data_IF_852065144722
#
_entry.id   IF_852065144722
#
_cell.length_a   1.000
_cell.length_b   1.000
_cell.length_c   1.000
_cell.angle_alpha   90.00
_cell.angle_beta   90.00
_cell.angle_gamma   90.00
#
_symmetry.space_group_name_H-M   'P 1'
#
loop_
_entity.id
_entity.type
_entity.pdbx_description
1 polymer ?
#
# COMPACT_ATOMS: atom_id res chain seq x y z
N UNK A 1 34.08 -5.04 1.15
CA UNK A 1 32.86 -4.86 0.37
C UNK A 1 32.24 -3.74 0.78
N UNK A 2 31.84 -3.51 2.51
CA UNK A 2 31.16 -1.83 2.83
C UNK A 2 32.40 -0.51 2.79
N UNK A 3 33.48 -0.90 2.92
CA UNK A 3 34.55 0.36 2.56
C UNK A 3 34.81 0.44 0.99
N UNK A 4 34.31 -0.17 0.02
CA UNK A 4 34.52 -0.36 -1.19
C UNK A 4 33.12 0.96 -1.66
N UNK A 5 31.82 0.51 -0.89
CA UNK A 5 30.78 0.61 -1.20
C UNK A 5 30.85 2.57 -0.99
N UNK A 6 31.66 2.62 0.02
CA UNK A 6 31.53 3.91 0.96
C UNK A 6 32.26 4.77 0.19
N UNK A 7 33.36 4.50 -0.44
CA UNK A 7 34.62 4.77 -1.51
C UNK A 7 33.76 5.32 -2.67
N UNK A 8 32.71 4.53 -3.54
CA UNK A 8 32.08 4.86 -4.53
C UNK A 8 31.11 5.66 -4.27
N UNK A 9 30.44 6.31 -2.87
CA UNK A 9 29.46 6.99 -2.53
C UNK A 9 30.19 8.67 -2.32
N UNK A 10 31.16 8.20 -1.60
CA UNK A 10 31.78 9.50 -1.57
C UNK A 10 32.25 10.13 -3.03
N UNK A 11 33.16 9.24 -3.86
CA UNK A 11 33.46 9.54 -5.27
C UNK A 11 31.94 10.32 -6.27
N UNK A 12 31.24 9.72 -6.01
CA UNK A 12 29.20 10.21 -6.35
C UNK A 12 29.41 11.70 -6.26
N UNK A 13 29.43 11.65 -4.25
CA UNK A 13 28.86 13.20 -4.02
C UNK A 13 30.19 14.01 -4.38
N UNK A 14 31.51 13.72 -4.69
CA UNK A 14 32.18 14.58 -5.10
C UNK A 14 32.21 15.04 -6.76
N UNK A 15 31.61 14.10 -7.29
CA UNK A 15 30.94 14.57 -8.81
C UNK A 15 32.33 13.85 -9.44
N UNK A 16 32.97 13.00 -9.46
CA UNK A 16 33.82 11.97 -9.94
C UNK A 16 33.28 11.13 -10.64
N UNK A 17 32.40 10.67 -10.07
CA UNK A 17 31.09 9.88 -10.72
C UNK A 17 30.10 10.45 -11.41
N UNK A 18 29.41 10.26 -12.68
CA UNK A 18 28.37 10.74 -13.41
C UNK A 18 27.20 10.11 -12.89
N UNK A 19 27.15 8.77 -12.95
CA UNK A 19 25.79 7.72 -12.98
C UNK A 19 26.39 6.62 -11.89
N UNK A 20 25.62 6.84 -11.15
CA UNK A 20 25.48 5.33 -10.06
C UNK A 20 24.13 4.67 -10.22
N UNK A 21 24.90 3.42 -10.21
CA UNK A 21 23.54 2.16 -10.97
C UNK A 21 23.91 1.13 -9.70
N UNK A 22 22.53 1.13 -8.90
CA UNK A 22 22.44 0.31 -7.81
C UNK A 22 21.19 -0.82 -7.62
N UNK A 23 21.09 -1.16 -6.82
CA UNK A 23 20.02 -1.58 -5.84
C UNK A 23 19.57 -1.07 -4.94
N UNK A 24 18.34 -1.26 -4.25
CA UNK A 24 17.29 -0.52 -3.43
C UNK A 24 18.23 -0.28 -2.18
N UNK A 25 19.41 -0.65 -1.66
CA UNK A 25 20.52 -0.88 -0.69
C UNK A 25 21.00 0.86 -0.31
N UNK A 26 20.58 1.30 -1.46
CA UNK A 26 20.72 2.95 -0.90
C UNK A 26 19.65 3.65 -0.62
N UNK A 27 18.62 2.84 0.03
CA UNK A 27 17.30 3.37 1.18
C UNK A 27 17.08 4.74 2.07
N UNK A 28 19.01 3.81 2.84
CA UNK A 28 19.44 4.25 4.16
C UNK A 28 20.46 5.36 3.77
N UNK A 29 20.55 6.42 4.77
CA UNK A 29 21.86 7.43 5.13
C UNK A 29 22.48 7.79 3.91
N UNK A 30 22.35 8.00 2.54
CA UNK A 30 22.78 8.56 1.67
C UNK A 30 22.37 9.93 1.12
N UNK A 31 22.86 11.28 1.31
CA UNK A 31 22.80 12.18 1.22
C UNK A 31 23.61 12.85 -0.03
N UNK A 32 22.93 13.19 -0.98
CA UNK A 32 24.34 13.57 -2.56
C UNK A 32 23.30 14.64 -2.72
N UNK A 33 23.03 15.81 -2.37
CA UNK A 33 22.66 17.45 -2.58
C UNK A 33 22.85 17.76 -4.33
N UNK A 34 23.68 17.17 -4.94
CA UNK A 34 24.24 17.37 -6.15
C UNK A 34 23.57 16.08 -7.34
N UNK A 35 22.98 15.23 -6.68
CA UNK A 35 21.92 14.45 -7.54
C UNK A 35 20.60 15.09 -8.32
N UNK A 36 20.63 15.13 -9.37
CA UNK A 36 19.67 15.89 -9.62
C UNK A 36 18.93 15.11 -10.51
N UNK A 37 19.10 13.88 -11.05
CA UNK A 37 18.12 12.71 -11.59
C UNK A 37 18.18 11.49 -10.83
N UNK A 38 17.15 10.50 -10.22
CA UNK A 38 16.84 9.69 -9.83
C UNK A 38 16.16 9.02 -11.33
N UNK A 39 16.35 7.38 -11.33
CA UNK A 39 15.54 6.73 -12.86
C UNK A 39 15.63 5.40 -11.46
N UNK A 40 13.62 5.06 -11.40
CA UNK A 40 13.60 3.49 -10.76
C UNK A 40 13.35 3.09 -11.93
N UNK A 41 13.83 1.85 -11.90
CA UNK A 41 13.71 0.86 -12.99
C UNK A 41 12.51 -0.33 -12.42
N UNK A 42 11.19 -0.80 -13.30
CA UNK A 42 10.80 -1.43 -12.61
C UNK A 42 9.88 -0.85 -11.57
N UNK A 43 8.87 0.02 -11.80
CA UNK A 43 8.93 0.93 -10.41
C UNK A 43 7.44 0.21 -10.23
N UNK A 44 6.81 -0.17 -10.54
CA UNK A 44 5.37 -1.02 -10.53
C UNK A 44 6.02 -2.28 -9.22
N UNK A 45 6.55 -2.35 -9.11
CA UNK A 45 7.03 -4.03 -8.03
C UNK A 45 7.52 -3.15 -6.82
N UNK A 46 7.62 -1.75 -6.37
CA UNK A 46 7.70 -0.91 -5.80
C UNK A 46 6.46 -0.65 -4.15
N UNK A 47 6.29 -0.51 -3.02
CA UNK A 47 5.27 0.19 -2.52
C UNK A 47 5.38 1.65 -2.86
N UNK A 48 4.33 2.22 -2.70
CA UNK A 48 4.25 3.55 -3.02
C UNK A 48 5.37 4.99 -2.03
N UNK A 49 4.87 3.89 -0.55
CA UNK A 49 5.75 4.44 0.52
C UNK A 49 7.22 4.80 0.30
N UNK A 50 7.92 3.53 -0.16
CA UNK A 50 8.94 2.89 -0.59
C UNK A 50 9.39 4.21 -1.89
N UNK A 51 8.41 4.14 -2.73
CA UNK A 51 9.09 5.37 -3.87
C UNK A 51 8.87 6.74 -3.40
N UNK A 52 8.28 6.63 -2.84
CA UNK A 52 7.88 8.31 -1.89
C UNK A 52 9.57 8.56 -1.87
N UNK A 53 9.93 7.90 -0.63
CA UNK A 53 11.18 7.73 -0.01
C UNK A 53 12.20 7.87 -1.04
N UNK A 54 12.54 6.92 -1.84
CA UNK A 54 13.54 7.07 -2.87
C UNK A 54 13.30 8.53 -3.58
N UNK A 55 12.22 8.91 -4.10
CA UNK A 55 11.99 10.50 -4.54
C UNK A 55 12.36 11.30 -4.03
N UNK A 56 12.18 11.14 -2.89
CA UNK A 56 12.95 12.51 -1.31
C UNK A 56 14.25 12.58 -1.35
N UNK A 57 15.06 11.40 -2.01
CA UNK A 57 16.82 11.06 -1.99
C UNK A 57 17.18 12.81 -2.83
N UNK A 58 16.30 12.80 -4.01
CA UNK A 58 16.95 13.89 -5.45
C UNK A 58 15.99 15.15 -4.44
N UNK A 59 16.38 16.24 -5.17
CA UNK A 59 15.80 17.29 -5.21
C UNK A 59 16.39 18.15 -3.28
N UNK A 60 16.94 17.69 -3.11
CA UNK A 60 18.14 18.50 -1.73
C UNK A 60 18.87 19.81 -2.29
N UNK A 61 19.16 20.61 -3.19
CA UNK A 61 19.67 21.23 -3.62
C UNK A 61 19.01 22.09 -4.54
N UNK A 62 19.85 23.34 -4.81
CA UNK A 62 18.92 24.39 -5.43
C UNK A 62 19.12 24.20 -6.65
N UNK A 63 19.31 22.83 -7.20
CA UNK A 63 18.66 22.59 -8.64
C UNK A 63 17.69 21.80 -9.01
N UNK A 64 16.67 22.22 -10.32
CA UNK A 64 15.73 21.21 -10.34
C UNK A 64 15.69 19.75 -10.97
N UNK A 65 15.18 19.12 -10.47
CA UNK A 65 15.57 17.39 -9.93
C UNK A 65 14.59 16.92 -10.57
N UNK A 66 14.49 15.81 -11.16
CA UNK A 66 13.77 15.05 -11.84
C UNK A 66 13.92 13.08 -11.00
N UNK A 67 12.68 12.60 -11.00
CA UNK A 67 12.21 11.02 -10.07
C UNK A 67 11.42 10.79 -11.43
N UNK A 68 12.45 10.23 -11.97
CA UNK A 68 11.69 8.99 -13.55
C UNK A 68 11.36 7.41 -12.82
N UNK A 69 10.08 7.33 -12.66
CA UNK A 69 9.98 6.01 -12.64
C UNK A 69 9.49 5.17 -13.79
N UNK A 70 9.91 4.19 -14.20
CA UNK A 70 9.84 3.32 -15.00
C UNK A 70 8.95 2.13 -15.17
N UNK A 71 7.62 1.73 -15.37
CA UNK A 71 6.82 0.64 -15.47
C UNK A 71 7.40 -0.16 -16.45
N UNK A 72 7.63 -1.44 -16.81
CA UNK A 72 8.44 -2.20 -17.48
C UNK A 72 6.85 -3.20 -17.88
N UNK A 73 6.28 -3.61 -16.96
CA UNK A 73 5.31 -4.50 -16.81
C UNK A 73 4.37 -4.03 -18.13
N UNK A 74 3.83 -3.00 -18.43
CA UNK A 74 2.92 -2.49 -19.68
C UNK A 74 1.31 -2.39 -18.91
N UNK A 75 1.26 -2.72 -17.73
CA UNK A 75 0.38 -2.94 -17.19
C UNK A 75 -0.43 -1.44 -16.85
N UNK A 76 -1.63 -0.81 -17.41
CA UNK A 76 -2.39 0.04 -17.24
C UNK A 76 -2.74 0.63 -15.52
N UNK A 77 -2.96 -0.39 -14.25
CA UNK A 77 -3.65 -0.67 -13.74
C UNK A 77 -2.69 -0.07 -12.65
N UNK A 78 -1.42 -0.45 -13.01
CA UNK A 78 0.17 -0.07 -11.91
C UNK A 78 0.72 1.18 -12.82
N UNK A 79 0.36 1.77 -13.64
CA UNK A 79 0.33 3.16 -14.21
C UNK A 79 -0.28 3.89 -13.23
N UNK A 80 -1.75 3.60 -13.20
CA UNK A 80 -2.63 4.63 -11.83
C UNK A 80 -2.18 4.73 -10.38
N UNK A 81 -1.44 3.41 -10.24
CA UNK A 81 -0.64 3.56 -9.21
C UNK A 81 0.62 4.22 -9.00
N UNK A 82 1.48 4.63 -10.34
CA UNK A 82 2.61 5.44 -10.04
C UNK A 82 1.88 6.64 -10.12
N UNK A 83 0.61 7.10 -10.59
CA UNK A 83 0.26 8.05 -10.91
C UNK A 83 -0.09 9.19 -10.02
N UNK A 84 -0.62 8.26 -8.44
CA UNK A 84 -0.33 8.93 -7.19
C UNK A 84 0.57 9.70 -7.14
N UNK A 85 1.86 9.01 -6.89
CA UNK A 85 3.01 9.93 -7.22
C UNK A 85 3.71 10.91 -7.93
N UNK A 86 2.75 11.56 -8.75
CA UNK A 86 2.52 12.64 -10.07
C UNK A 86 1.93 13.21 -9.59
N UNK A 87 0.48 12.84 -8.29
CA UNK A 87 -0.57 13.81 -7.90
C UNK A 87 0.31 15.04 -6.85
N UNK A 88 1.09 14.26 -5.66
CA UNK A 88 1.27 14.69 -4.72
C UNK A 88 2.73 14.55 -4.34
N UNK A 89 3.24 15.33 -3.70
CA UNK A 89 4.23 15.63 -2.67
C UNK A 89 4.19 14.85 -1.33
N UNK A 90 2.66 15.01 -0.86
CA UNK A 90 2.07 14.91 0.63
C UNK A 90 2.35 13.75 1.16
N UNK A 91 3.26 12.79 1.61
CA UNK A 91 3.08 12.05 2.27
C UNK A 91 1.68 10.92 2.76
N UNK A 92 0.77 11.81 3.43
CA UNK A 92 -0.33 11.10 4.21
C UNK A 92 -1.25 11.28 3.10
N UNK A 93 -0.95 11.91 1.78
CA UNK A 93 -2.25 11.33 0.88
C UNK A 93 -1.99 10.10 0.11
N UNK A 94 -0.20 10.11 0.09
CA UNK A 94 -0.08 9.17 -0.87
C UNK A 94 -0.45 7.68 -0.02
N UNK A 95 -0.11 7.72 1.47
CA UNK A 95 -0.60 6.34 2.32
C UNK A 95 -1.89 5.92 2.22
N UNK A 96 -2.65 7.39 1.73
CA UNK A 96 -3.97 6.69 2.06
C UNK A 96 -4.35 6.08 0.82
N UNK A 97 -3.71 6.88 -0.21
CA UNK A 97 -4.27 6.41 -1.93
C UNK A 97 -3.43 4.47 -2.10
N UNK A 98 -2.11 4.50 -1.20
CA UNK A 98 -2.09 2.78 -1.38
C UNK A 98 -2.81 2.50 -0.56
N UNK A 99 -3.42 2.50 0.36
CA UNK A 99 -4.18 1.43 1.00
C UNK A 99 -5.79 1.60 0.54
N UNK A 100 -6.14 2.47 -0.50
CA UNK A 100 -7.35 2.28 -1.29
C UNK A 100 -6.77 1.12 -1.98
N UNK A 101 -6.03 1.56 -3.02
CA UNK A 101 -5.50 0.68 -4.16
C UNK A 101 -5.10 -0.90 -3.77
N UNK A 102 -4.63 -1.36 -2.32
CA UNK A 102 -4.26 -2.06 -1.74
C UNK A 102 -5.77 -3.32 -1.51
N UNK A 103 -6.40 -2.29 -1.33
CA UNK A 103 -7.68 -3.08 -0.45
C UNK A 103 -7.77 -2.82 0.88
N UNK A 104 -8.45 -3.76 1.89
CA UNK A 104 -8.55 -3.33 3.16
C UNK A 104 -8.16 -5.06 3.88
N UNK A 105 -7.80 -6.03 3.21
CA UNK A 105 -7.18 -7.21 3.43
C UNK A 105 -6.82 -6.46 4.73
N UNK A 106 -5.65 -6.84 4.52
CA UNK A 106 -4.75 -6.45 5.51
C UNK A 106 -5.21 -5.68 7.09
N UNK A 107 -6.10 -5.16 6.97
CA UNK A 107 -6.58 -4.25 7.70
C UNK A 107 -7.33 -4.95 9.48
N UNK A 108 -8.31 -5.72 8.77
CA UNK A 108 -8.74 -6.70 9.31
C UNK A 108 -8.28 -8.35 9.50
N UNK A 109 -6.87 -8.71 9.16
CA UNK A 109 -6.48 -9.91 9.57
C UNK A 109 -6.83 -10.80 8.47
N UNK A 110 -7.91 -10.52 7.31
CA UNK A 110 -8.70 -11.60 6.64
C UNK A 110 -8.04 -11.39 5.66
N UNK A 111 -7.13 -12.80 5.42
CA UNK A 111 -6.45 -13.06 3.87
C UNK A 111 -7.88 -13.76 3.34
N UNK A 112 -8.83 -13.38 2.23
CA UNK A 112 -9.55 -13.90 1.86
C UNK A 112 -9.25 -13.29 -0.05
N UNK A 113 -9.24 -14.20 -0.61
CA UNK A 113 -9.49 -14.11 -2.27
C UNK A 113 -10.47 -13.67 -2.03
N UNK A 114 -11.28 -12.28 -2.58
CA UNK A 114 -12.16 -11.59 -2.98
C UNK A 114 -12.49 -10.16 -2.29
N UNK A 115 -12.66 -9.40 -3.33
CA UNK A 115 -13.47 -8.37 -2.97
C UNK A 115 -14.23 -8.15 -1.78
N UNK A 116 -13.80 -7.53 -0.83
CA UNK A 116 -14.96 -7.28 0.55
C UNK A 116 -16.25 -6.36 -0.08
N UNK A 117 -17.22 -6.59 -0.95
CA UNK A 117 -18.33 -5.86 -0.92
C UNK A 117 -19.07 -5.81 0.05
N UNK A 118 -19.48 -4.49 0.49
CA UNK A 118 -20.49 -4.58 1.47
C UNK A 118 -21.46 -3.61 0.72
N UNK A 119 -22.52 -4.14 0.47
CA UNK A 119 -24.24 -3.60 0.53
C UNK A 119 -24.70 -2.43 0.83
N UNK A 120 -23.91 -1.47 1.42
CA UNK A 120 -24.38 -0.46 2.34
C UNK A 120 -23.02 0.34 2.57
N UNK A 121 -21.85 -0.11 3.38
CA UNK A 121 -21.39 0.41 3.31
C UNK A 121 -19.55 0.50 2.66
N UNK A 122 -19.09 1.85 2.89
CA UNK A 122 -17.40 1.85 1.86
C UNK A 122 -16.68 1.84 3.00
N UNK A 123 -15.47 0.91 3.26
CA UNK A 123 -14.61 0.61 3.92
C UNK A 123 -13.55 1.38 3.77
N UNK A 124 -13.74 2.31 3.20
CA UNK A 124 -12.51 3.88 3.47
C UNK A 124 -13.33 4.75 4.71
N UNK A 125 -14.41 5.22 3.86
CA UNK A 125 -15.34 5.97 4.67
C UNK A 125 -15.52 5.58 5.98
N UNK A 126 -16.22 4.32 6.11
CA UNK A 126 -16.79 4.06 7.00
C UNK A 126 -15.86 2.76 8.37
N UNK A 127 -14.52 3.29 8.24
CA UNK A 127 -13.64 2.49 8.73
C UNK A 127 -13.64 2.34 10.28
N UNK A 128 -14.07 3.32 10.80
CA UNK A 128 -14.18 3.46 11.89
C UNK A 128 -15.51 2.56 12.41
N UNK A 129 -16.57 2.63 12.04
CA UNK A 129 -17.59 2.14 12.27
C UNK A 129 -17.56 0.91 12.34
N UNK A 130 -16.95 -0.08 10.46
CA UNK A 130 -16.20 -1.23 10.49
C UNK A 130 -15.94 -1.84 11.83
N UNK A 131 -14.92 -1.56 12.13
CA UNK A 131 -13.80 -1.69 13.13
C UNK A 131 -14.53 -1.69 14.71
N UNK A 132 -15.71 -1.02 14.98
CA UNK A 132 -16.48 -0.93 15.67
C UNK A 132 -16.98 -2.45 15.86
N UNK A 133 -17.88 -2.81 14.46
CA UNK A 133 -18.72 -3.84 14.51
C UNK A 133 -18.20 -4.84 14.91
N UNK A 134 -17.09 -4.82 14.11
CA UNK A 134 -15.67 -6.16 14.28
C UNK A 134 -15.65 -6.37 15.76
N UNK A 135 -15.71 -5.66 16.59
CA UNK A 135 -14.92 -5.62 18.10
C UNK A 135 -16.51 -6.48 18.40
N UNK A 136 -17.69 -5.59 18.47
CA UNK A 136 -18.89 -5.63 18.75
C UNK A 136 -19.06 -7.37 18.58
N UNK A 137 -19.03 -8.01 16.81
CA UNK A 137 -19.12 -9.21 16.17
C UNK A 137 -18.10 -10.22 17.32
N UNK A 138 -17.05 -9.75 17.77
CA UNK A 138 -16.14 -10.54 18.40
C UNK A 138 -16.37 -10.85 19.96
N UNK A 139 -17.28 -9.95 20.63
CA UNK A 139 -17.85 -10.04 22.04
C UNK A 139 -19.08 -10.93 21.80
N UNK A 140 -19.53 -10.99 21.31
CA UNK A 140 -20.99 -11.63 20.94
C UNK A 140 -20.47 -13.37 20.17
N UNK A 141 -19.71 -13.13 19.72
CA UNK A 141 -18.89 -14.59 19.29
C UNK A 141 -18.77 -15.07 20.54
N UNK A 142 -17.59 -14.35 20.99
CA UNK A 142 -17.52 -14.77 22.94
C UNK A 142 -18.45 -15.60 23.72
N UNK A 143 -19.00 -14.47 23.79
CA UNK A 143 -20.88 -15.29 24.48
C UNK A 143 -21.43 -15.70 23.79
N UNK A 144 -21.50 -16.27 22.77
CA UNK A 144 -22.73 -17.35 22.10
C UNK A 144 -22.00 -17.39 20.68
N UNK A 145 -20.86 -17.99 20.61
CA UNK A 145 -20.02 -18.83 19.76
C UNK A 145 -21.21 -19.30 18.06
N UNK A 146 -22.30 -20.12 18.55
CA UNK A 146 -23.67 -20.60 17.53
C UNK A 146 -24.60 -19.60 17.58
N UNK A 147 -24.53 -18.92 18.12
CA UNK A 147 -25.87 -17.87 18.34
C UNK A 147 -27.23 -18.79 18.24
N UNK A 148 -26.62 -19.47 19.79
CA UNK A 148 -28.16 -20.32 20.00
C UNK A 148 -29.09 -19.46 21.14
N UNK A 149 -28.69 -18.65 21.57
CA UNK A 149 -29.45 -17.81 22.85
C UNK A 149 -30.72 -17.30 22.25
N UNK A 150 -31.99 -17.23 22.88
CA UNK A 150 -32.87 -16.47 22.61
C UNK A 150 -33.04 -15.41 21.83
N UNK A 151 -31.90 -14.19 22.71
CA UNK A 151 -32.06 -12.70 21.73
C UNK A 151 -30.63 -12.66 20.65
N UNK A 152 -30.92 -14.04 20.42
CA UNK A 152 -29.54 -14.30 19.20
C UNK A 152 -29.50 -14.51 17.63
N UNK A 153 -31.30 -15.35 17.80
CA UNK A 153 -31.44 -16.88 17.04
C UNK A 153 -32.02 -16.09 15.62
N UNK A 154 -33.00 -14.44 15.93
CA UNK A 154 -33.10 -13.54 14.68
C UNK A 154 -31.80 -13.38 13.87
N UNK A 155 -30.72 -13.17 14.58
CA UNK A 155 -29.60 -12.92 13.76
C UNK A 155 -29.04 -14.06 12.61
N UNK A 156 -28.98 -14.83 13.82
CA UNK A 156 -29.02 -16.49 13.05
C UNK A 156 -29.61 -16.74 11.76
N UNK A 157 -30.94 -16.58 11.92
CA UNK A 157 -31.27 -16.99 10.78
C UNK A 157 -31.36 -16.03 9.56
N UNK A 158 -30.92 -14.74 9.99
CA UNK A 158 -30.11 -13.95 9.05
C UNK A 158 -29.53 -14.08 8.30
N UNK A 159 -27.85 -14.47 9.01
CA UNK A 159 -26.67 -15.07 8.73
C UNK A 159 -27.11 -16.33 7.80
N UNK A 160 -27.65 -17.40 8.41
CA UNK A 160 -28.06 -18.52 7.86
C UNK A 160 -28.58 -18.02 5.81
N UNK A 161 -29.72 -16.99 6.06
CA UNK A 161 -30.22 -17.23 5.00
C UNK A 161 -29.13 -15.76 3.95
N UNK A 162 -28.16 -15.15 4.23
CA UNK A 162 -27.54 -14.73 3.64
C UNK A 162 -25.88 -15.51 3.29
N UNK A 163 -25.81 -16.41 4.11
CA UNK A 163 -25.02 -17.48 3.29
C UNK A 163 -25.88 -18.69 2.52
N UNK A 164 -26.92 -18.70 2.27
CA UNK A 164 -27.51 -19.43 1.50
C UNK A 164 -27.55 -19.04 -0.15
N UNK A 165 -27.37 -17.79 0.17
CA UNK A 165 -28.27 -16.45 -0.88
C UNK A 165 -26.69 -16.62 -1.48
N UNK A 166 -25.05 -16.81 -0.91
CA UNK A 166 -23.82 -16.45 -1.02
C UNK A 166 -23.65 -18.04 -1.90
N UNK A 167 -23.95 -18.81 -1.80
CA UNK A 167 -23.33 -19.83 -1.86
C UNK A 167 -24.05 -20.48 -3.21
N UNK A 168 -25.07 -20.09 -3.06
CA UNK A 168 -25.87 -20.48 -5.02
C UNK A 168 -25.38 -19.36 -5.92
N UNK A 169 -24.85 -18.26 -5.27
CA UNK A 169 -24.11 -17.40 -6.69
C UNK A 169 -22.64 -17.98 -6.45
N UNK A 170 -22.06 -19.07 -6.01
CA UNK A 170 -20.83 -19.43 -6.00
C UNK A 170 -20.76 -20.64 -6.88
N UNK A 171 -22.03 -21.32 -6.78
CA UNK A 171 -21.94 -22.94 -7.44
C UNK A 171 -22.47 -22.52 -9.05
N UNK A 172 -22.40 -21.43 -9.74
CA UNK A 172 -22.85 -21.05 -10.99
C UNK A 172 -21.55 -20.70 -11.97
#
# INVERSE_FOLDING_TARGET
KGKEKNKIMEEFAAGKIQVLVSTTVIEVGVNVPNATVMMIENAERFGLAQLHQLRGRVGRGDKQSYCIMVNASGNKEKNRRLDVLNKSNDGFYIASEDLKLRGPGDIFGIRQSGDLEFQLADIYTDAVTLKKVSEDVNRLLEQDENLEQEENQELKKRLDRFLEEKYEKLNL
#
